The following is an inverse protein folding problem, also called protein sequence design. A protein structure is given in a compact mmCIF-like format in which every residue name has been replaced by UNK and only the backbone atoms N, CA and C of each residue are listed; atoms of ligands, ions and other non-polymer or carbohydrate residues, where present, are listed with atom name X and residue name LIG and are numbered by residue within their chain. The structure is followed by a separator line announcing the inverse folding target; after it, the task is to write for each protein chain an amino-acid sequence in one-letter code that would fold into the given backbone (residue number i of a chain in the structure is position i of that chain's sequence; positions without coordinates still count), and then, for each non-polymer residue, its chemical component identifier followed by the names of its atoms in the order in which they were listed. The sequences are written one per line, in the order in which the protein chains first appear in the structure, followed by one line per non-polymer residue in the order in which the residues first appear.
data_IF_473410687052
#
_entry.id   IF_473410687052
#
_cell.length_a   1.000
_cell.length_b   1.000
_cell.length_c   1.000
_cell.angle_alpha   90.00
_cell.angle_beta   90.00
_cell.angle_gamma   90.00
#
_symmetry.space_group_name_H-M   'P 1'
#
loop_
_entity.id
_entity.type
_entity.pdbx_description
1 polymer ?
#
# COMPACT_ATOMS: atom_id res chain seq x y z
N UNK A 1 6.37 -2.30 27.13
CA UNK A 1 5.62 -2.92 26.87
C UNK A 1 6.77 -3.82 25.64
N UNK A 2 5.76 -5.00 25.24
CA UNK A 2 6.32 -5.70 24.03
C UNK A 2 4.88 -5.74 23.10
N UNK A 3 5.21 -6.52 22.16
CA UNK A 3 4.14 -6.88 20.51
C UNK A 3 3.32 -7.77 21.40
N UNK A 4 3.71 -9.06 21.96
CA UNK A 4 3.07 -9.58 23.02
C UNK A 4 2.11 -9.23 23.63
N UNK A 5 2.23 -8.72 24.46
CA UNK A 5 1.22 -7.36 25.22
C UNK A 5 0.26 -6.64 24.20
N UNK A 6 0.70 -6.05 23.48
CA UNK A 6 0.22 -5.06 22.94
C UNK A 6 -0.96 -5.36 21.39
N UNK A 7 -0.98 -6.53 21.53
CA UNK A 7 -1.60 -7.68 20.30
C UNK A 7 -2.66 -8.49 21.23
N UNK A 8 -1.88 -8.47 22.65
CA UNK A 8 -2.81 -10.00 23.97
C UNK A 8 -4.51 -9.91 23.92
N UNK A 9 -5.23 -10.82 24.27
CA UNK A 9 -7.01 -10.67 24.33
C UNK A 9 -7.37 -9.65 25.17
N UNK A 10 -6.46 -9.57 26.23
CA UNK A 10 -6.51 -8.61 27.49
C UNK A 10 -5.88 -7.02 26.68
N UNK A 11 -5.38 -6.91 25.77
CA UNK A 11 -4.65 -5.59 24.98
C UNK A 11 -5.67 -4.72 25.46
N UNK A 12 -5.24 -3.70 25.94
CA UNK A 12 -5.90 -2.61 26.45
C UNK A 12 -6.28 -1.45 25.31
N UNK A 13 -6.65 -0.39 25.04
CA UNK A 13 -6.16 0.50 23.93
C UNK A 13 -4.86 0.87 23.97
N UNK A 14 -4.59 0.92 25.23
CA UNK A 14 -2.88 2.07 25.45
C UNK A 14 -2.02 0.87 24.69
N UNK A 15 -2.29 -0.24 24.63
CA UNK A 15 -1.22 -1.25 24.03
C UNK A 15 -1.09 -1.23 22.19
N UNK A 16 -2.41 -0.55 21.58
CA UNK A 16 -2.57 -0.33 20.76
C UNK A 16 -2.42 1.38 19.81
N UNK A 17 -2.21 2.00 21.32
CA UNK A 17 -1.17 3.48 21.01
C UNK A 17 -0.22 3.16 20.99
N UNK A 18 0.16 2.33 21.90
CA UNK A 18 1.56 2.22 21.76
C UNK A 18 2.45 2.21 20.67
N UNK A 19 1.97 0.76 20.05
CA UNK A 19 2.10 0.63 18.81
C UNK A 19 2.01 1.55 17.30
N UNK A 20 1.48 2.48 17.64
CA UNK A 20 0.88 3.43 16.75
C UNK A 20 1.79 4.41 16.86
N UNK A 21 1.96 5.30 17.53
CA UNK A 21 2.31 6.52 18.42
C UNK A 21 4.18 6.36 19.27
N UNK A 22 4.64 5.45 19.73
CA UNK A 22 5.78 5.14 20.62
C UNK A 22 6.77 5.54 19.08
N UNK A 23 7.87 6.01 19.90
CA UNK A 23 9.11 6.12 18.68
C UNK A 23 9.45 4.77 18.46
N UNK A 24 9.45 3.72 19.02
CA UNK A 24 9.97 2.57 18.36
C UNK A 24 9.57 1.89 17.42
N UNK A 25 7.95 1.57 17.78
CA UNK A 25 7.32 1.29 16.45
C UNK A 25 7.45 1.94 14.73
N UNK A 26 7.01 2.93 15.56
CA UNK A 26 7.00 4.14 14.09
C UNK A 26 8.28 4.22 13.51
N UNK A 27 9.89 4.03 14.16
CA UNK A 27 10.97 4.36 13.22
C UNK A 27 10.48 3.02 12.70
N UNK A 28 10.87 1.89 13.66
CA UNK A 28 10.81 0.64 12.49
C UNK A 28 9.69 1.11 11.20
N UNK A 29 8.59 1.20 11.36
CA UNK A 29 7.78 1.22 9.85
C UNK A 29 8.37 2.22 8.95
N UNK A 30 9.20 3.13 9.30
CA UNK A 30 9.30 4.42 8.71
C UNK A 30 10.75 4.00 8.61
N UNK A 31 11.47 3.34 9.08
CA UNK A 31 13.32 2.75 8.23
C UNK A 31 12.61 1.95 7.32
N UNK A 32 11.95 0.57 7.49
CA UNK A 32 11.50 -0.31 6.34
C UNK A 32 10.68 0.87 4.93
N UNK A 33 9.87 1.13 5.26
CA UNK A 33 9.35 2.31 4.21
C UNK A 33 10.63 2.98 3.46
N UNK A 34 11.51 3.47 3.84
CA UNK A 34 12.76 4.38 3.26
C UNK A 34 13.60 2.87 2.98
N UNK A 35 13.52 1.68 3.09
CA UNK A 35 14.41 1.05 1.98
C UNK A 35 13.67 0.24 1.18
N UNK A 36 12.58 0.29 1.04
CA UNK A 36 11.87 -0.36 -0.08
C UNK A 36 12.05 1.00 -1.32
N UNK A 37 12.38 2.11 -1.01
CA UNK A 37 12.89 3.26 -1.77
C UNK A 37 14.03 3.48 -2.35
N UNK A 38 14.37 3.99 -3.56
CA UNK A 38 15.73 4.10 -3.79
C UNK A 38 16.33 5.39 -3.20
N UNK A 39 15.71 6.07 -2.79
CA UNK A 39 16.60 7.30 -1.37
C UNK A 39 16.03 7.35 -0.39
N UNK A 40 16.11 6.91 0.87
CA UNK A 40 15.22 7.46 2.21
C UNK A 40 14.84 8.57 1.81
N UNK A 41 15.43 9.80 1.75
CA UNK A 41 14.49 10.89 1.72
C UNK A 41 13.46 11.50 0.61
N UNK A 42 13.44 10.27 0.05
CA UNK A 42 11.73 10.23 -0.59
C UNK A 42 10.77 10.58 -0.25
N UNK A 43 10.87 9.81 1.27
CA UNK A 43 9.73 9.78 1.91
C UNK A 43 9.72 10.50 3.01
N UNK A 44 8.87 11.34 2.55
CA UNK A 44 7.78 12.43 3.11
C UNK A 44 6.99 11.87 4.30
N UNK A 45 6.18 12.65 4.90
CA UNK A 45 5.25 12.21 6.33
C UNK A 45 4.49 11.17 5.71
N UNK A 46 4.09 10.48 6.70
CA UNK A 46 3.05 9.18 6.96
C UNK A 46 1.66 9.43 7.72
N UNK A 47 0.56 9.43 6.76
CA UNK A 47 -0.70 9.67 7.87
C UNK A 47 -1.35 8.77 7.91
N UNK A 48 -1.63 8.37 9.02
CA UNK A 48 -2.75 7.09 9.75
C UNK A 48 -4.21 7.21 9.04
N UNK A 49 -4.56 6.40 8.21
CA UNK A 49 -6.04 6.75 7.76
C UNK A 49 -7.10 5.69 8.65
N UNK A 50 -6.52 4.39 9.11
CA UNK A 50 -7.70 3.60 9.37
C UNK A 50 -6.71 2.25 10.40
N UNK A 51 -7.21 1.50 10.92
CA UNK A 51 -7.08 1.08 11.89
C UNK A 51 -7.62 -0.25 12.42
N UNK A 52 -6.99 -1.56 11.60
CA UNK A 52 -8.19 -2.42 12.15
C UNK A 52 -7.57 -2.97 13.54
N UNK A 53 -7.89 -3.93 14.20
CA UNK A 53 -6.92 -4.44 15.91
C UNK A 53 -8.05 -5.81 15.45
N UNK A 54 -7.56 -7.08 15.84
CA UNK A 54 -8.28 -8.21 15.98
C UNK A 54 -7.08 -8.83 17.69
N UNK A 55 -7.62 -8.87 18.87
CA UNK A 55 -7.06 -8.96 19.99
C UNK A 55 -6.70 -10.36 19.74
N UNK A 56 -5.56 -10.96 20.66
CA UNK A 56 -5.30 -12.41 20.45
C UNK A 56 -4.31 -12.15 19.29
N UNK A 57 -4.49 -11.97 18.38
CA UNK A 57 -4.26 -12.14 15.99
C UNK A 57 -3.32 -11.11 15.65
N UNK A 58 -3.82 -10.32 15.71
CA UNK A 58 -3.36 -9.37 14.87
C UNK A 58 -3.92 -7.42 15.05
N UNK A 59 -2.79 -6.43 14.29
CA UNK A 59 -3.21 -5.09 14.26
C UNK A 59 -2.70 -4.93 12.84
N UNK A 60 -3.44 -4.50 11.88
CA UNK A 60 -3.28 -4.11 10.67
C UNK A 60 -3.76 -2.34 11.02
N UNK A 61 -2.37 -1.61 10.39
CA UNK A 61 -2.70 0.18 10.37
C UNK A 61 -2.55 0.16 9.01
N UNK A 62 -3.60 1.49 8.40
CA UNK A 62 -3.65 1.72 7.25
C UNK A 62 -3.21 3.06 6.89
N UNK A 63 -2.01 3.36 6.26
CA UNK A 63 -1.54 4.51 5.65
C UNK A 63 -1.26 5.13 4.42
N UNK A 64 -1.29 6.40 4.18
CA UNK A 64 -1.16 7.22 3.42
C UNK A 64 0.36 7.65 3.48
N UNK A 65 1.66 7.16 2.74
CA UNK A 65 3.30 7.50 2.18
C UNK A 65 2.56 8.22 1.84
N UNK A 66 3.21 10.03 2.16
CA UNK A 66 3.95 10.82 1.31
C UNK A 66 5.02 10.41 0.42
N UNK A 67 5.59 10.28 -0.90
CA UNK A 67 6.49 9.73 -1.52
C UNK A 67 6.82 10.89 -2.80
N UNK A 68 8.07 11.37 -2.73
CA UNK A 68 8.62 12.51 -3.54
C UNK A 68 8.89 11.76 -5.04
N UNK A 69 8.25 12.38 -6.02
CA UNK A 69 8.72 11.79 -7.48
C UNK A 69 9.45 12.70 -7.78
N UNK A 70 11.18 11.97 -8.42
CA UNK A 70 11.85 11.87 -9.28
C UNK A 70 10.96 12.70 -10.26
N UNK A 71 12.03 14.32 -10.35
CA UNK A 71 12.28 14.98 -11.72
C UNK A 71 10.74 16.12 -11.49
N UNK A 72 10.33 16.27 -10.17
CA UNK A 72 8.85 16.95 -9.80
C UNK A 72 9.01 17.30 -8.22
N UNK A 73 8.21 18.63 -8.62
CA UNK A 73 8.61 19.19 -6.95
C UNK A 73 7.17 18.83 -6.17
N UNK A 74 6.26 17.45 -6.67
CA UNK A 74 5.48 17.05 -6.11
C UNK A 74 5.17 15.55 -5.45
N UNK A 75 4.81 15.79 -3.95
CA UNK A 75 4.71 14.13 -3.34
C UNK A 75 3.44 13.63 -4.27
N UNK A 76 2.91 11.86 -4.39
CA UNK A 76 2.38 11.23 -4.14
C UNK A 76 1.72 10.50 -3.17
N UNK A 77 0.90 10.30 -2.45
CA UNK A 77 0.41 9.31 -1.47
C UNK A 77 0.16 8.48 -2.20
N UNK A 78 1.01 7.13 -1.34
CA UNK A 78 0.80 6.10 -1.63
C UNK A 78 0.49 5.02 -0.37
N UNK A 79 -0.73 4.33 -0.86
CA UNK A 79 -1.28 3.29 0.53
C UNK A 79 -0.58 2.67 0.81
N UNK A 80 -0.39 2.35 2.14
CA UNK A 80 0.31 1.32 2.88
C UNK A 80 -0.50 0.82 3.63
N UNK A 81 -0.25 -0.68 4.26
CA UNK A 81 -0.99 -1.63 5.57
C UNK A 81 0.65 -2.08 5.91
N UNK A 82 -0.04 -1.87 7.28
CA UNK A 82 1.16 -2.48 8.22
C UNK A 82 0.62 -3.60 9.13
N UNK A 83 0.68 -5.15 9.26
CA UNK A 83 0.51 -5.67 9.73
C UNK A 83 1.36 -6.43 10.80
N UNK A 84 0.63 -6.44 12.15
CA UNK A 84 1.72 -6.60 13.28
C UNK A 84 0.94 -8.18 13.48
N UNK A 85 1.40 -8.91 13.98
CA UNK A 85 0.95 -10.28 14.49
C UNK A 85 1.84 -10.98 15.55
N UNK A 86 1.26 -11.73 16.40
CA UNK A 86 1.68 -12.53 17.17
C UNK A 86 1.15 -13.69 17.60
N UNK A 87 2.46 -14.78 17.65
CA UNK A 87 2.39 -16.19 16.89
C UNK A 87 3.00 -16.33 15.65
N UNK A 88 3.91 -17.63 15.54
CA UNK A 88 4.58 -17.79 14.46
C UNK A 88 3.54 -18.45 13.30
N UNK A 89 4.87 -18.48 12.00
CA UNK A 89 4.32 -18.81 10.71
C UNK A 89 3.12 -19.56 10.31
N UNK A 90 2.59 -20.24 10.90
CA UNK A 90 1.61 -20.83 10.80
C UNK A 90 0.28 -20.69 9.64
N UNK A 91 0.04 -19.24 10.15
CA UNK A 91 -1.18 -18.38 8.86
C UNK A 91 -0.16 -17.97 8.20
N UNK A 92 1.15 -18.21 7.61
CA UNK A 92 1.50 -17.68 6.12
C UNK A 92 1.17 -18.50 5.53
N UNK A 93 -0.29 -18.68 4.71
CA UNK A 93 -0.28 -19.21 3.58
C UNK A 93 0.67 -19.04 2.84
N UNK A 94 1.16 -20.11 2.11
CA UNK A 94 2.33 -19.85 0.72
C UNK A 94 2.19 -18.82 -0.59
N UNK A 95 1.36 -18.17 0.42
CA UNK A 95 1.19 -16.40 -0.83
C UNK A 95 2.93 -15.99 -1.30
N UNK A 96 3.55 -16.39 -0.99
CA UNK A 96 5.05 -15.69 -1.04
C UNK A 96 5.42 -15.81 -2.52
N UNK A 97 4.81 -17.32 -3.31
CA UNK A 97 5.06 -17.32 -4.85
C UNK A 97 4.86 -15.78 -5.62
N UNK A 98 2.89 -16.16 -5.46
CA UNK A 98 1.97 -15.05 -6.51
C UNK A 98 2.19 -14.12 -5.61
N UNK A 99 2.39 -13.62 -4.20
CA UNK A 99 3.04 -11.99 -4.03
C UNK A 99 4.12 -11.46 -4.91
N UNK A 100 5.12 -12.31 -4.71
CA UNK A 100 6.67 -11.80 -5.53
C UNK A 100 6.25 -12.15 -7.23
N UNK A 101 5.24 -12.67 -7.81
CA UNK A 101 5.14 -12.49 -8.94
C UNK A 101 4.32 -11.61 -9.27
N UNK A 102 3.32 -11.08 -8.77
CA UNK A 102 2.63 -9.55 -8.52
C UNK A 102 3.55 -8.54 -8.23
N UNK A 103 4.20 -8.54 -7.85
CA UNK A 103 5.26 -7.49 -7.37
C UNK A 103 6.13 -7.42 -8.79
N UNK A 104 6.21 -8.42 -9.31
CA UNK A 104 7.40 -8.44 -10.82
C UNK A 104 6.32 -7.58 -11.76
N UNK A 105 4.87 -7.77 -11.60
CA UNK A 105 4.71 -7.45 -12.68
C UNK A 105 4.09 -5.90 -12.52
N UNK A 106 3.99 -5.26 -11.07
CA UNK A 106 4.01 -3.88 -10.81
C UNK A 106 5.02 -2.94 -11.06
N UNK A 107 6.18 -3.51 -11.17
CA UNK A 107 7.47 -3.13 -11.61
C UNK A 107 7.52 -3.31 -13.20
N UNK A 108 7.29 -4.05 -13.74
CA UNK A 108 7.40 -4.09 -15.23
C UNK A 108 6.14 -3.32 -16.06
N UNK A 109 4.73 -3.01 -14.74
CA UNK A 109 4.54 -1.95 -15.48
C UNK A 109 4.71 -0.19 -14.93
N UNK A 110 5.60 -0.14 -14.27
CA UNK A 110 6.00 0.89 -14.09
C UNK A 110 5.23 1.38 -12.27
N UNK A 111 3.86 0.77 -12.00
CA UNK A 111 2.99 0.99 -10.87
C UNK A 111 3.36 1.42 -9.54
N UNK A 112 4.49 0.48 -9.67
CA UNK A 112 5.42 0.12 -8.19
C UNK A 112 5.86 1.80 -7.75
N UNK A 113 6.78 2.60 -9.15
CA UNK A 113 7.52 3.42 -9.19
C UNK A 113 7.07 4.11 -8.16
N UNK A 114 7.46 5.12 -7.14
CA UNK A 114 9.32 5.00 -6.76
C UNK A 114 9.82 3.82 -6.32
N UNK A 115 9.16 2.75 -5.56
CA UNK A 115 9.37 1.99 -5.38
C UNK A 115 9.96 0.84 -5.52
N UNK A 116 10.89 0.64 -5.05
CA UNK A 116 11.98 -0.87 -5.51
C UNK A 116 11.17 -2.37 -5.47
N UNK A 117 10.73 -2.06 -4.27
CA UNK A 117 9.87 -2.98 -3.68
C UNK A 117 8.73 -2.88 -3.07
N UNK A 118 7.52 -3.39 -3.27
CA UNK A 118 6.23 -3.17 -2.48
C UNK A 118 6.23 -4.08 -0.94
N UNK A 119 7.03 -4.76 -0.82
CA UNK A 119 6.86 -5.25 0.71
C UNK A 119 8.10 -5.62 1.43
N UNK A 120 7.98 -5.96 2.49
CA UNK A 120 9.33 -5.96 3.62
C UNK A 120 8.72 -7.11 4.47
N UNK A 121 8.75 -7.57 5.14
CA UNK A 121 8.74 -8.35 6.42
C UNK A 121 9.78 -7.80 7.90
N UNK A 122 9.33 -7.83 8.93
CA UNK A 122 10.48 -7.63 9.83
C UNK A 122 10.30 -8.18 10.91
N UNK A 123 10.25 -9.24 11.01
CA UNK A 123 10.77 -10.33 11.97
C UNK A 123 10.77 -9.94 13.35
N UNK A 124 11.84 -9.32 13.90
CA UNK A 124 11.76 -9.04 15.27
C UNK A 124 10.64 -8.11 15.66
N UNK A 125 9.73 -7.54 15.21
CA UNK A 125 8.04 -6.38 15.10
C UNK A 125 7.37 -7.50 14.45
N UNK A 126 7.34 -8.77 14.40
CA UNK A 126 6.29 -9.43 13.43
C UNK A 126 5.44 -8.60 12.39
N UNK A 127 6.14 -8.44 12.23
CA UNK A 127 5.77 -6.83 11.25
C UNK A 127 5.68 -7.30 9.83
N UNK A 128 4.61 -7.01 9.07
CA UNK A 128 4.73 -6.95 7.41
C UNK A 128 3.95 -5.49 7.03
N UNK A 129 5.07 -5.31 5.60
CA UNK A 129 4.56 -3.73 5.29
C UNK A 129 4.07 -4.35 3.65
N UNK A 130 2.91 -4.01 3.32
CA UNK A 130 2.42 -3.84 2.12
C UNK A 130 2.31 -2.67 1.25
N UNK A 131 2.49 -2.33 0.19
CA UNK A 131 2.25 -1.37 -0.49
C UNK A 131 1.01 -1.37 -1.54
N UNK A 132 0.62 -0.57 -1.96
CA UNK A 132 -0.52 -0.35 -3.29
C UNK A 132 0.36 -0.32 -4.57
N UNK A 133 0.36 -1.50 -5.44
CA UNK A 133 -1.12 -1.86 -5.76
C UNK A 133 -0.68 -3.83 -5.02
N UNK A 134 0.39 -4.01 -4.08
CA UNK A 134 0.31 -5.69 -3.80
C UNK A 134 -0.18 -5.97 -3.43
N UNK A 135 -1.47 -7.21 -4.41
CA UNK A 135 -2.41 -8.38 -3.12
C UNK A 135 -2.07 -9.55 -4.60
N UNK A 136 -1.96 -10.76 -3.59
CA UNK A 136 -1.59 -11.89 -4.25
C UNK A 136 -3.20 -12.64 -4.57
N UNK A 137 -4.01 -11.93 -3.87
CA UNK A 137 -5.58 -11.95 -3.94
C UNK A 137 -6.18 -11.42 -5.17
N UNK A 138 -5.70 -10.18 -5.59
CA UNK A 138 -6.47 -9.30 -6.41
C UNK A 138 -5.44 -8.62 -7.28
N UNK A 139 -4.76 -10.17 -8.36
CA UNK A 139 -3.74 -9.86 -8.71
C UNK A 139 -3.84 -8.85 -10.03
N UNK A 140 -4.72 -8.57 -10.13
CA UNK A 140 -5.62 -7.52 -11.38
C UNK A 140 -5.60 -6.10 -10.94
N UNK A 141 -5.08 -6.00 -9.31
CA UNK A 141 -5.09 -4.54 -9.15
C UNK A 141 -4.09 -4.34 -9.31
N UNK A 142 -2.84 -4.79 -10.06
CA UNK A 142 -1.67 -4.25 -10.27
C UNK A 142 -2.21 -3.30 -11.84
N UNK A 143 -2.82 -4.03 -13.15
CA UNK A 143 -3.50 -3.51 -14.21
C UNK A 143 -4.09 -2.49 -13.97
N UNK A 144 -5.26 -2.65 -13.04
CA UNK A 144 -6.10 -1.49 -13.00
C UNK A 144 -5.51 -0.22 -12.10
N UNK A 145 -4.36 -0.09 -11.18
CA UNK A 145 -3.72 0.80 -11.06
C UNK A 145 -2.78 1.28 -12.03
N UNK A 146 -2.77 0.97 -13.40
CA UNK A 146 -1.77 1.03 -14.45
C UNK A 146 -2.82 2.36 -15.32
N UNK A 147 -2.47 3.33 -15.56
CA UNK A 147 -3.25 4.96 -16.15
C UNK A 147 -3.68 4.38 -17.83
N UNK A 148 -2.76 3.26 -18.10
CA UNK A 148 -2.62 3.22 -19.45
C UNK A 148 -4.21 1.98 -19.78
N UNK A 149 -3.96 0.99 -19.04
CA UNK A 149 -4.72 -0.10 -18.92
C UNK A 149 -6.28 0.92 -18.59
N UNK A 150 -5.93 1.51 -17.44
CA UNK A 150 -7.40 2.37 -17.09
C UNK A 150 -7.99 3.19 -17.89
N UNK A 151 -7.38 3.91 -19.27
CA UNK A 151 -7.85 4.48 -20.11
C UNK A 151 -8.09 3.47 -21.05
N UNK A 152 -7.87 3.02 -21.57
CA UNK A 152 -8.22 1.59 -22.42
C UNK A 152 -9.77 0.76 -21.72
N UNK A 153 -9.40 0.62 -20.55
CA UNK A 153 -10.88 0.08 -20.38
C UNK A 153 -11.92 0.68 -19.99
N UNK A 154 -12.09 2.26 -19.41
CA UNK A 154 -13.18 3.28 -19.51
C UNK A 154 -13.18 3.48 -20.98
N UNK A 155 -12.57 3.72 -21.54
CA UNK A 155 -12.82 3.47 -23.25
C UNK A 155 -13.71 2.63 -23.84
N UNK A 156 -13.13 1.79 -23.13
CA UNK A 156 -14.22 -0.05 -23.87
C UNK A 156 -15.43 0.18 -23.27
N UNK A 157 -15.67 0.69 -21.81
CA UNK A 157 -16.48 0.36 -21.16
C UNK A 157 -18.31 1.73 -21.56
N UNK A 158 -17.31 2.61 -22.25
CA UNK A 158 -18.12 3.74 -22.22
C UNK A 158 -19.21 4.09 -23.33
N UNK A 159 -19.18 2.46 -24.32
CA UNK A 159 -20.15 2.24 -24.94
C UNK A 159 -20.89 2.77 -25.76
N UNK A 160 -19.94 2.96 -27.48
CA UNK A 160 -20.51 3.48 -28.65
C UNK A 160 -20.27 5.22 -28.69
N UNK A 161 -19.69 5.40 -29.97
CA UNK A 161 -19.49 6.69 -30.29
C UNK A 161 -19.98 8.15 -29.31
N UNK A 162 -19.01 8.04 -27.92
CA UNK A 162 -18.43 9.32 -27.53
C UNK A 162 -17.78 10.42 -28.67
N UNK A 163 -18.36 11.85 -28.90
CA UNK A 163 -17.59 12.85 -29.13
C UNK A 163 -16.75 13.56 -28.58
N UNK A 164 -17.05 13.19 -27.19
CA UNK A 164 -15.62 13.65 -26.30
C UNK A 164 -14.71 13.23 -26.76
N UNK A 165 -13.56 14.05 -26.81
CA UNK A 165 -11.99 13.89 -26.74
C UNK A 165 -11.50 13.05 -25.92
N UNK A 166 -11.14 11.61 -26.42
CA UNK A 166 -10.49 10.60 -25.34
C UNK A 166 -9.97 11.90 -24.42
N UNK A 167 -9.17 11.47 -22.90
CA UNK A 167 -8.84 11.88 -22.55
C UNK A 167 -7.46 11.32 -22.38
N UNK A 168 -6.37 11.89 -22.23
CA UNK A 168 -5.07 11.40 -23.01
C UNK A 168 -4.48 10.53 -21.57
N UNK A 169 -4.72 10.85 -20.27
CA UNK A 169 -4.30 9.96 -19.33
C UNK A 169 -4.99 9.96 -18.32
N UNK A 170 -5.29 9.36 -17.32
CA UNK A 170 -5.86 9.22 -15.84
C UNK A 170 -4.86 9.18 -14.77
N UNK A 171 -4.96 10.07 -13.35
CA UNK A 171 -4.22 9.66 -12.52
C UNK A 171 -5.34 8.46 -11.62
N UNK A 172 -4.56 7.87 -11.52
CA UNK A 172 -4.82 6.61 -10.70
C UNK A 172 -4.49 6.79 -9.21
N UNK A 173 -5.47 6.73 -8.07
CA UNK A 173 -5.30 6.67 -6.71
C UNK A 173 -5.55 5.86 -5.89
N UNK A 174 -5.17 5.19 -4.95
CA UNK A 174 -6.35 3.93 -4.23
C UNK A 174 -6.66 4.91 -2.78
N UNK A 175 -8.39 5.12 -3.27
CA UNK A 175 -9.13 5.65 -1.63
C UNK A 175 -9.02 4.64 -0.69
N UNK A 176 -8.73 2.83 -0.82
CA UNK A 176 -9.12 2.23 0.39
C UNK A 176 -8.28 0.80 -0.12
N UNK A 177 -7.11 0.58 0.29
CA UNK A 177 -6.32 -0.91 -0.08
C UNK A 177 -5.95 -1.71 1.65
N UNK A 178 -6.78 -2.38 1.21
CA UNK A 178 -7.20 -3.16 2.19
C UNK A 178 -6.33 -4.90 1.78
N UNK A 179 -5.24 -4.76 1.99
CA UNK A 179 -4.74 -6.01 0.83
C UNK A 179 -5.60 -7.55 1.73
N UNK A 180 -5.81 -8.23 0.75
CA UNK A 180 -6.45 -9.63 0.78
C UNK A 180 -7.92 -9.55 0.86
N UNK A 181 -8.64 -8.48 0.72
CA UNK A 181 -9.85 -8.13 1.06
C UNK A 181 -10.60 -7.36 0.17
N UNK A 182 -10.35 -5.92 0.56
CA UNK A 182 -11.05 -4.59 -0.19
C UNK A 182 -10.54 -3.63 -0.82
N UNK A 183 -10.71 -3.36 -1.89
CA UNK A 183 -9.74 -2.46 -3.04
C UNK A 183 -10.67 -1.21 -3.22
N UNK A 184 -10.24 0.18 -3.41
CA UNK A 184 -11.33 1.37 -3.87
C UNK A 184 -9.93 1.82 -5.03
N UNK A 185 -10.68 2.36 -6.07
CA UNK A 185 -9.42 2.90 -6.93
C UNK A 185 -10.92 4.38 -7.34
N UNK A 186 -9.42 5.36 -7.20
CA UNK A 186 -9.93 6.17 -8.40
C UNK A 186 -9.59 6.68 -9.15
N UNK A 187 -10.12 6.93 -10.52
CA UNK A 187 -9.69 8.02 -11.56
C UNK A 187 -10.07 9.19 -11.92
N UNK A 188 -9.01 9.85 -11.68
CA UNK A 188 -9.20 11.37 -11.78
C UNK A 188 -8.85 11.56 -13.23
N UNK A 189 -8.97 12.53 -13.80
CA UNK A 189 -8.63 13.05 -15.43
C UNK A 189 -7.49 13.52 -15.25
N UNK A 190 -6.61 13.30 -15.98
CA UNK A 190 -5.65 14.72 -16.36
C UNK A 190 -6.07 15.32 -17.49
N UNK A 191 -6.67 16.56 -17.56
CA UNK A 191 -7.07 17.42 -18.55
C UNK A 191 -5.55 17.84 -19.02
N UNK A 192 -5.32 18.00 -20.35
CA UNK A 192 -4.22 18.38 -21.42
C UNK A 192 -3.64 20.06 -20.79
N UNK A 193 -3.08 20.57 -19.90
CA UNK A 193 -2.63 21.75 -20.12
C UNK A 193 -3.29 22.93 -21.11
N UNK A 194 -4.17 23.46 -21.60
CA UNK A 194 -4.33 23.92 -22.56
C UNK A 194 -3.38 25.35 -22.99
#
# INVERSE_FOLDING_TARGET
MNLADALSEQATLEGVQWLLRSLGPRRAVREQLQALLPAPAMLGPCRLRHVSFKPGRKLTAHWDALVAMAGTEGHRARAVAVTWRVGGDADRRPEGNDLARVQTEALRRGVAAPFRRLTADLPAWGMRIQVSPLDARFPQLVRLSDPRYARDMLAGAGGGASTQPRPRSYTVRSIRYHPGKRHVLRYDLLDAIT
#
